data_IF_612895863992
#
_entry.id   IF_612895863992
#
_cell.length_a   1.000
_cell.length_b   1.000
_cell.length_c   1.000
_cell.angle_alpha   90.00
_cell.angle_beta   90.00
_cell.angle_gamma   90.00
#
_symmetry.space_group_name_H-M   'P 1'
#
loop_
_entity.id
_entity.type
_entity.pdbx_description
1 polymer ?
#
# COMPACT_ATOMS: atom_id res chain seq x y z
N UNK A 1 -10.55 25.39 -9.49
CA UNK A 1 -9.23 24.96 -9.86
C UNK A 1 -8.35 23.61 -9.16
N UNK A 2 -8.52 23.39 -7.87
CA UNK A 2 -7.04 22.89 -7.02
C UNK A 2 -7.90 21.16 -6.67
N UNK A 3 -9.03 21.33 -6.69
CA UNK A 3 -9.57 19.81 -6.20
C UNK A 3 -9.18 18.66 -7.58
N UNK A 4 -9.34 19.01 -8.73
CA UNK A 4 -9.12 18.14 -9.91
C UNK A 4 -8.13 17.73 -9.83
N UNK A 5 -6.51 18.46 -9.70
CA UNK A 5 -5.20 18.43 -9.96
C UNK A 5 -4.87 17.63 -8.40
N UNK A 6 -5.65 17.16 -7.30
CA UNK A 6 -4.93 16.29 -6.39
C UNK A 6 -5.42 14.96 -6.69
N UNK A 7 -6.60 14.51 -7.50
CA UNK A 7 -7.26 13.42 -7.58
C UNK A 7 -6.56 13.03 -8.69
N UNK A 8 -6.21 13.32 -9.84
CA UNK A 8 -5.05 12.88 -10.69
C UNK A 8 -4.03 12.08 -10.41
N UNK A 9 -3.56 13.19 -9.02
CA UNK A 9 -2.48 12.63 -8.13
C UNK A 9 -2.22 11.34 -7.43
N UNK A 10 -3.47 11.62 -7.17
CA UNK A 10 -3.48 9.94 -5.80
C UNK A 10 -3.82 9.00 -6.87
N UNK A 11 -4.43 9.12 -8.49
CA UNK A 11 -4.26 7.57 -9.22
C UNK A 11 -2.89 7.70 -9.75
N UNK A 12 -1.85 8.60 -9.82
CA UNK A 12 -0.66 8.27 -10.21
C UNK A 12 0.16 7.35 -9.93
N UNK A 13 0.33 7.51 -8.11
CA UNK A 13 1.00 6.23 -7.01
C UNK A 13 0.27 5.17 -7.42
N UNK A 14 -0.77 4.98 -7.17
CA UNK A 14 -1.77 3.82 -6.89
C UNK A 14 -1.64 3.09 -8.58
N UNK A 15 -1.61 3.92 -9.42
CA UNK A 15 -1.52 3.34 -10.83
C UNK A 15 0.09 2.66 -10.90
N UNK A 16 1.02 3.90 -10.75
CA UNK A 16 2.04 3.01 -10.43
C UNK A 16 2.42 1.65 -9.89
N UNK A 17 1.79 1.68 -8.19
CA UNK A 17 1.89 0.46 -7.85
C UNK A 17 1.17 -0.80 -8.08
N UNK A 18 0.37 -0.62 -8.72
CA UNK A 18 -0.67 -1.42 -9.46
C UNK A 18 0.31 -1.99 -11.45
N UNK A 19 0.62 -1.04 -11.93
CA UNK A 19 1.57 -1.94 -12.70
C UNK A 19 2.66 -2.01 -12.15
N UNK A 20 3.59 -2.27 -11.12
CA UNK A 20 4.50 -2.91 -10.73
C UNK A 20 4.31 -4.44 -10.57
N UNK A 21 3.48 -4.18 -9.37
CA UNK A 21 2.86 -5.89 -9.37
C UNK A 21 2.33 -6.52 -10.66
N UNK A 22 1.92 -6.24 -11.73
CA UNK A 22 1.05 -6.94 -12.41
C UNK A 22 2.74 -7.00 -13.53
N UNK A 23 3.28 -6.46 -13.78
CA UNK A 23 4.98 -6.71 -14.19
C UNK A 23 5.44 -7.10 -13.62
N UNK A 24 5.15 -7.35 -12.23
CA UNK A 24 6.03 -8.82 -11.67
C UNK A 24 5.53 -10.15 -11.09
N UNK A 25 4.23 -10.07 -11.96
CA UNK A 25 2.71 -11.35 -11.07
C UNK A 25 3.13 -11.32 -9.80
N UNK A 26 2.33 -10.11 -9.22
CA UNK A 26 2.83 -10.42 -7.92
C UNK A 26 1.10 -10.16 -7.82
N UNK A 27 0.56 -11.31 -6.43
CA UNK A 27 -1.06 -11.33 -5.94
C UNK A 27 -0.42 -10.55 -4.52
N UNK A 28 -1.73 -10.09 -4.02
CA UNK A 28 -1.63 -9.80 -3.08
C UNK A 28 -2.64 -10.83 -2.15
N UNK A 29 -1.99 -11.96 -1.48
CA UNK A 29 -2.29 -13.27 -0.52
C UNK A 29 -2.36 -12.73 0.83
N UNK A 30 -3.15 -12.92 1.74
CA UNK A 30 -3.24 -12.83 2.73
C UNK A 30 -2.58 -13.74 3.63
N UNK A 31 -1.94 -13.73 4.61
CA UNK A 31 -0.95 -14.52 5.25
C UNK A 31 -1.43 -14.87 7.09
N UNK A 32 -0.87 -15.68 6.83
CA UNK A 32 -1.45 -16.10 8.66
C UNK A 32 -0.67 -14.78 9.70
N UNK A 33 0.58 -14.28 9.33
CA UNK A 33 0.63 -13.37 10.00
C UNK A 33 0.35 -12.33 9.97
N UNK A 34 -0.26 -11.94 8.69
CA UNK A 34 -1.06 -10.50 8.44
C UNK A 34 -2.21 -10.95 9.34
N UNK A 35 -3.04 -11.76 9.40
CA UNK A 35 -4.37 -12.22 10.44
C UNK A 35 -4.11 -11.73 11.56
N UNK A 36 -2.63 -12.95 12.47
CA UNK A 36 -2.32 -12.17 13.70
C UNK A 36 -2.10 -10.77 13.65
N UNK A 37 -1.61 -10.17 12.99
CA UNK A 37 -1.03 -8.63 13.00
C UNK A 37 -2.57 -8.11 13.19
N UNK A 38 -3.36 -7.92 12.17
CA UNK A 38 -4.63 -7.47 12.01
C UNK A 38 -5.50 -7.44 13.54
N UNK A 39 -5.33 -9.06 14.49
CA UNK A 39 -5.97 -9.21 15.55
C UNK A 39 -5.08 -8.25 16.62
N UNK A 40 -3.58 -8.20 16.58
CA UNK A 40 -2.97 -7.72 17.41
C UNK A 40 -3.15 -6.23 17.59
N UNK A 41 -3.37 -5.67 15.90
CA UNK A 41 -3.57 -4.15 16.14
C UNK A 41 -4.56 -3.31 16.91
N UNK A 42 -5.87 -4.53 16.65
CA UNK A 42 -6.99 -4.39 16.86
C UNK A 42 -7.34 -4.28 18.33
N UNK A 43 -6.44 -5.53 18.71
CA UNK A 43 -6.70 -5.66 20.75
C UNK A 43 -5.87 -4.60 21.61
N UNK A 44 -5.02 -4.31 20.77
CA UNK A 44 -4.54 -3.19 21.38
C UNK A 44 -5.14 -1.62 21.01
N UNK A 45 -6.04 -1.84 20.17
CA UNK A 45 -6.94 -0.28 20.29
C UNK A 45 -6.35 0.46 18.99
N UNK A 46 -5.02 0.06 18.48
CA UNK A 46 -4.57 0.34 17.41
C UNK A 46 -4.71 -0.04 15.85
N UNK A 47 -5.95 -0.29 16.22
CA UNK A 47 -6.46 -0.67 14.51
C UNK A 47 -6.06 -0.28 13.04
N UNK A 48 -5.80 -1.33 12.44
CA UNK A 48 -5.12 -1.04 11.25
C UNK A 48 -5.13 -1.70 10.25
N UNK A 49 -6.25 -0.73 9.74
CA UNK A 49 -6.78 -1.35 8.17
C UNK A 49 -5.95 -0.80 6.68
N UNK A 50 -5.40 -1.77 5.91
CA UNK A 50 -4.69 -1.33 4.92
C UNK A 50 -5.86 -1.24 4.22
N UNK A 51 -5.60 -0.23 2.69
CA UNK A 51 -6.30 -0.41 1.31
C UNK A 51 -5.51 -1.52 0.31
N UNK A 52 -6.51 -1.82 -0.75
CA UNK A 52 -6.20 -2.66 -1.28
C UNK A 52 -4.74 -2.30 -2.24
N UNK A 53 -4.54 -0.93 -1.97
CA UNK A 53 -2.91 -0.70 -2.73
C UNK A 53 -1.87 -0.61 -1.76
N UNK A 54 -2.42 0.30 -0.56
CA UNK A 54 -1.27 -0.11 0.79
C UNK A 54 -0.94 -1.95 0.65
N UNK A 55 -1.80 -2.94 0.69
CA UNK A 55 -1.71 -4.26 0.36
C UNK A 55 -1.30 -4.77 -0.81
N UNK A 56 -0.85 -4.17 -1.65
CA UNK A 56 0.01 -4.42 -2.75
C UNK A 56 1.25 -3.98 -2.67
N UNK A 57 1.70 -2.71 -1.66
CA UNK A 57 3.15 -2.77 -1.29
C UNK A 57 3.48 -3.79 -0.45
N UNK A 58 2.62 -4.08 0.55
CA UNK A 58 3.28 -4.95 1.28
C UNK A 58 3.84 -6.49 0.72
N UNK A 59 2.43 -6.73 -0.46
CA UNK A 59 2.97 -8.04 -1.05
C UNK A 59 4.27 -7.89 -2.16
N UNK A 60 4.39 -6.40 -2.46
CA UNK A 60 5.79 -6.55 -3.19
C UNK A 60 6.68 -6.30 -2.44
N UNK A 61 6.59 -6.20 -1.44
CA UNK A 61 8.25 -5.59 -0.26
C UNK A 61 8.02 -7.04 0.07
N UNK A 62 6.91 -7.93 0.28
CA UNK A 62 7.45 -9.12 0.94
C UNK A 62 8.07 -10.19 -0.39
N UNK A 63 7.57 -9.90 -1.73
CA UNK A 63 8.15 -10.80 -2.98
C UNK A 63 9.94 -10.25 -3.49
N UNK A 64 10.74 -9.31 -2.22
CA UNK A 64 11.63 -8.72 -2.22
C UNK A 64 11.94 -7.93 -3.74
N UNK A 65 10.56 -7.34 -4.23
CA UNK A 65 10.36 -6.30 -5.48
C UNK A 65 10.83 -5.02 -4.84
N UNK A 66 10.50 -4.66 -3.61
CA UNK A 66 10.80 -3.24 -2.57
C UNK A 66 11.25 -3.81 -1.82
N UNK A 67 12.92 -3.00 -1.60
CA UNK A 67 13.55 -2.82 -0.55
C UNK A 67 12.41 -2.32 0.97
N UNK A 68 12.74 -2.05 1.79
CA UNK A 68 12.17 -1.46 3.02
C UNK A 68 12.11 -0.09 2.67
N UNK A 69 12.85 0.66 2.77
CA UNK A 69 13.25 1.73 1.78
C UNK A 69 11.95 2.52 1.18
N UNK A 70 11.94 1.60 0.07
CA UNK A 70 11.27 1.94 -1.31
C UNK A 70 9.63 1.87 -0.85
N UNK A 71 9.84 0.51 0.08
CA UNK A 71 7.97 0.25 0.39
C UNK A 71 7.95 1.47 1.36
N UNK A 72 8.57 2.25 2.65
CA UNK A 72 8.36 3.23 3.37
C UNK A 72 7.39 4.54 2.59
N UNK A 73 8.79 5.04 1.37
CA UNK A 73 8.77 5.92 0.39
C UNK A 73 7.30 6.02 -0.32
N UNK A 74 7.29 4.56 -0.96
CA UNK A 74 5.84 4.62 -1.76
C UNK A 74 4.81 4.96 -1.20
N UNK A 75 4.68 3.86 -0.14
CA UNK A 75 3.51 4.34 0.98
C UNK A 75 3.44 5.62 1.60
N UNK A 76 4.35 6.53 1.74
CA UNK A 76 4.22 8.04 2.29
C UNK A 76 3.65 8.85 0.76
N UNK A 77 4.35 8.52 -0.06
CA UNK A 77 3.37 9.17 -1.64
C UNK A 77 2.72 8.98 -2.11
N UNK A 78 2.26 7.19 -1.67
CA UNK A 78 0.67 7.34 -1.80
C UNK A 78 -0.41 7.73 -1.08
N UNK A 79 -0.13 8.14 0.19
CA UNK A 79 -0.78 8.49 1.80
C UNK A 79 -0.65 9.89 1.29
N UNK A 80 0.45 10.97 1.05
CA UNK A 80 -0.09 12.03 0.70
C UNK A 80 -0.90 12.47 -0.69
N UNK A 81 -0.83 11.24 -1.38
CA UNK A 81 -1.96 12.00 -2.35
C UNK A 81 -3.19 11.10 -2.36
N UNK A 82 -3.73 10.19 -1.18
CA UNK A 82 -4.95 9.67 -1.23
C UNK A 82 -5.59 10.31 0.21
N UNK A 83 -4.89 10.79 1.19
CA UNK A 83 -5.57 11.28 2.40
C UNK A 83 -5.40 12.98 2.56
N UNK A 84 -4.93 14.01 1.36
CA UNK A 84 -4.68 15.23 1.22
C UNK A 84 -5.43 15.63 -0.18
#
# INVERSE_FOLDING_TARGET
MSAQRSATKAQYTAGVIQRLAAANNVAVIATSNDVFAHHVTRLSGDDVNFDPIENTIVALQRAGILDRVQAVRLQARYLRESRL
#
